data_IF_417825523654
#
_entry.id   IF_417825523654
#
_cell.length_a   1.000
_cell.length_b   1.000
_cell.length_c   1.000
_cell.angle_alpha   90.00
_cell.angle_beta   90.00
_cell.angle_gamma   90.00
#
_symmetry.space_group_name_H-M   'P 1'
#
loop_
_entity.id
_entity.type
_entity.pdbx_description
1 polymer ?
#
# COMPACT_ATOMS: atom_id res chain seq x y z
N UNK A 1 -21.20 29.96 16.31
CA UNK A 1 -21.57 28.95 14.50
C UNK A 1 -20.18 29.53 13.58
N UNK A 2 -19.22 30.05 14.32
CA UNK A 2 -18.06 30.40 13.38
C UNK A 2 -16.70 29.37 12.99
N UNK A 3 -16.67 28.18 13.74
CA UNK A 3 -15.47 27.43 13.46
C UNK A 3 -15.89 26.21 12.63
N UNK A 4 -17.12 25.92 11.68
CA UNK A 4 -16.73 25.04 10.62
C UNK A 4 -16.37 25.53 9.29
N UNK A 5 -16.58 27.04 9.27
CA UNK A 5 -16.33 27.65 8.37
C UNK A 5 -14.17 27.83 8.31
N UNK A 6 -14.29 28.03 9.34
CA UNK A 6 -12.71 28.60 9.38
C UNK A 6 -11.84 26.82 8.76
N UNK A 7 -12.60 25.85 9.35
CA UNK A 7 -11.87 24.70 9.23
C UNK A 7 -12.02 24.54 7.21
N UNK A 8 -13.27 24.48 7.09
CA UNK A 8 -13.49 24.44 5.46
C UNK A 8 -12.07 25.25 4.73
N UNK A 9 -11.89 26.80 5.55
CA UNK A 9 -11.88 27.66 4.66
C UNK A 9 -9.84 26.89 4.73
N UNK A 10 -9.54 26.28 5.57
CA UNK A 10 -8.18 25.83 5.54
C UNK A 10 -7.86 24.72 4.87
N UNK A 11 -9.22 23.60 4.16
CA UNK A 11 -9.30 22.33 3.55
C UNK A 11 -8.95 23.07 1.97
N UNK A 12 -9.42 24.39 1.98
CA UNK A 12 -10.11 24.53 0.61
C UNK A 12 -8.17 25.34 0.22
N UNK A 13 -7.86 25.90 1.12
CA UNK A 13 -6.47 26.65 1.05
C UNK A 13 -5.63 25.17 0.87
N UNK A 14 -5.42 24.28 1.40
CA UNK A 14 -4.52 23.42 1.21
C UNK A 14 -5.07 22.53 -0.24
N UNK A 15 -5.93 22.07 -0.32
CA UNK A 15 -6.22 21.69 -1.66
C UNK A 15 -5.88 22.49 -2.97
N UNK A 16 -6.31 23.85 -2.26
CA UNK A 16 -5.38 25.11 -3.83
C UNK A 16 -4.22 25.07 -4.15
N UNK A 17 -3.36 25.39 -2.70
CA UNK A 17 -2.31 24.82 -2.66
C UNK A 17 -1.32 23.76 -3.07
N UNK A 18 -2.32 22.45 -3.55
CA UNK A 18 -1.85 20.99 -4.14
C UNK A 18 -2.00 21.14 -5.31
N UNK A 19 -3.05 21.65 -5.70
CA UNK A 19 -3.80 21.89 -7.42
C UNK A 19 -2.97 22.94 -8.00
N UNK A 20 -2.72 24.00 -7.45
CA UNK A 20 -2.65 25.32 -8.35
C UNK A 20 -0.62 25.79 -8.34
N UNK A 21 0.12 24.34 -7.08
CA UNK A 21 1.51 24.97 -7.09
C UNK A 21 2.19 24.06 -8.13
N UNK A 22 3.30 24.35 -7.95
CA UNK A 22 4.46 23.28 -9.39
C UNK A 22 4.55 22.68 -8.09
N UNK A 23 4.52 21.15 -8.36
CA UNK A 23 5.32 20.12 -8.01
C UNK A 23 6.30 20.12 -6.75
N UNK A 24 7.44 20.83 -7.38
CA UNK A 24 8.78 20.97 -6.81
C UNK A 24 8.67 21.95 -5.52
N UNK A 25 7.66 23.03 -5.88
CA UNK A 25 7.34 24.62 -4.79
C UNK A 25 6.50 23.88 -3.55
N UNK A 26 5.80 22.81 -3.82
CA UNK A 26 4.88 22.12 -3.08
C UNK A 26 5.54 21.20 -2.39
N UNK A 27 6.27 20.43 -2.67
CA UNK A 27 7.24 19.90 -1.97
C UNK A 27 7.73 20.54 -0.56
N UNK A 28 8.75 21.58 -1.59
CA UNK A 28 9.54 22.72 -0.51
C UNK A 28 9.02 23.48 0.34
N UNK A 29 7.56 23.27 0.09
CA UNK A 29 6.12 24.27 1.11
C UNK A 29 5.79 22.69 1.95
N UNK A 30 5.99 21.91 1.79
CA UNK A 30 5.58 20.42 2.79
C UNK A 30 6.36 20.89 3.54
N UNK A 31 7.66 20.31 3.20
CA UNK A 31 8.80 19.91 4.04
C UNK A 31 8.93 21.41 5.15
N UNK A 32 9.02 22.38 4.66
CA UNK A 32 8.98 23.10 5.54
C UNK A 32 7.84 23.71 6.42
N UNK A 33 7.04 23.26 6.65
CA UNK A 33 5.67 23.26 6.81
C UNK A 33 5.82 21.43 8.34
N UNK A 34 6.81 20.81 7.69
CA UNK A 34 6.45 19.37 8.34
C UNK A 34 7.66 19.64 9.35
N UNK A 35 9.21 21.03 8.87
CA UNK A 35 10.13 21.36 9.98
C UNK A 35 9.69 21.85 10.95
N UNK A 36 8.60 22.31 10.92
CA UNK A 36 7.99 23.29 12.02
C UNK A 36 7.50 22.43 13.44
N UNK A 37 7.19 21.21 13.02
CA UNK A 37 6.15 20.47 13.75
C UNK A 37 7.58 20.15 14.61
N UNK A 38 7.83 20.63 15.81
CA UNK A 38 8.98 20.49 17.16
C UNK A 38 9.83 19.36 16.90
N UNK A 39 10.96 19.75 16.53
CA UNK A 39 12.23 19.09 16.46
C UNK A 39 12.33 18.40 17.90
N UNK A 40 12.01 17.39 18.28
CA UNK A 40 12.48 16.55 19.58
C UNK A 40 13.75 16.70 19.33
N UNK A 41 14.43 17.58 21.02
CA UNK A 41 15.83 17.24 21.22
C UNK A 41 16.64 16.22 21.39
N UNK A 42 17.26 16.16 20.30
CA UNK A 42 18.05 14.80 19.97
C UNK A 42 18.56 14.36 21.11
N UNK A 43 19.53 15.41 21.97
CA UNK A 43 20.06 14.89 23.40
C UNK A 43 19.07 14.77 24.14
N UNK A 44 18.18 14.94 24.71
CA UNK A 44 17.27 14.10 25.93
C UNK A 44 16.59 13.24 24.94
N UNK A 45 16.55 13.14 24.14
CA UNK A 45 16.07 11.91 23.38
C UNK A 45 16.88 10.59 23.58
N UNK A 46 18.12 10.89 23.68
CA UNK A 46 19.12 9.97 24.27
C UNK A 46 19.26 9.60 24.80
N UNK A 47 19.13 10.85 26.34
CA UNK A 47 19.49 10.56 27.50
C UNK A 47 17.97 9.81 28.36
N UNK A 48 17.12 10.18 27.96
CA UNK A 48 15.73 9.24 28.41
C UNK A 48 15.61 7.90 27.65
N UNK A 49 16.32 7.90 26.49
CA UNK A 49 16.09 6.46 25.42
C UNK A 49 15.86 4.99 26.63
N UNK A 50 16.47 4.67 27.97
CA UNK A 50 16.43 3.70 28.40
C UNK A 50 14.66 3.72 29.21
N UNK A 51 14.53 5.06 29.69
CA UNK A 51 13.35 5.01 30.62
C UNK A 51 12.16 5.25 29.52
N UNK A 52 12.56 5.84 28.15
CA UNK A 52 11.28 5.62 27.27
C UNK A 52 10.77 4.05 27.16
N UNK A 53 11.87 3.24 27.06
CA UNK A 53 11.76 2.09 26.91
C UNK A 53 11.26 1.59 27.77
N UNK A 54 11.36 1.30 28.65
CA UNK A 54 10.47 0.98 30.16
C UNK A 54 9.28 0.93 29.76
N UNK A 55 8.87 2.33 29.94
CA UNK A 55 7.78 3.23 30.26
C UNK A 55 6.91 1.81 28.79
N UNK A 56 7.31 1.93 27.65
CA UNK A 56 6.62 1.72 26.43
C UNK A 56 6.31 0.25 26.52
N UNK A 57 7.59 -0.68 26.98
CA UNK A 57 7.56 -1.94 27.36
C UNK A 57 6.16 -2.02 28.02
N UNK A 58 6.46 -1.51 29.64
CA UNK A 58 5.02 -1.96 30.40
C UNK A 58 3.76 -1.24 29.83
N UNK A 59 3.61 -0.03 29.20
CA UNK A 59 2.47 -0.13 28.24
C UNK A 59 1.94 -0.83 27.15
N UNK A 60 3.18 -1.58 26.95
CA UNK A 60 3.04 -2.71 25.85
C UNK A 60 2.12 -4.47 26.74
N UNK A 61 2.53 -4.27 27.74
CA UNK A 61 2.17 -5.85 28.23
C UNK A 61 1.66 -5.34 29.94
N UNK A 62 0.46 -4.68 30.01
CA UNK A 62 -0.35 -4.15 31.50
C UNK A 62 -0.35 -5.55 32.32
N UNK A 63 -0.80 -6.62 31.66
CA UNK A 63 -0.87 -7.92 32.50
C UNK A 63 0.52 -8.46 32.94
N UNK A 64 1.70 -7.92 32.76
CA UNK A 64 3.17 -8.18 33.04
C UNK A 64 3.22 -7.29 34.45
N UNK A 65 2.84 -6.37 34.85
CA UNK A 65 2.72 -5.06 35.73
C UNK A 65 1.62 -5.13 36.51
N UNK A 66 0.66 -6.34 36.80
CA UNK A 66 -0.77 -5.78 37.90
C UNK A 66 -0.44 -5.21 38.92
N UNK A 67 0.69 -4.73 39.57
CA UNK A 67 0.95 -4.00 40.70
C UNK A 67 1.00 -3.10 41.04
N UNK A 68 1.85 -2.23 39.22
CA UNK A 68 2.34 -0.97 39.28
C UNK A 68 0.77 -0.25 38.93
N UNK A 69 0.16 0.63 39.47
CA UNK A 69 -0.67 1.91 39.28
C UNK A 69 0.33 2.17 38.73
N UNK A 70 0.26 2.37 37.08
CA UNK A 70 1.53 3.65 36.12
C UNK A 70 0.60 4.73 36.43
N UNK A 71 1.22 5.90 37.45
CA UNK A 71 1.01 7.23 37.62
C UNK A 71 1.65 7.41 36.37
N UNK A 72 0.89 7.03 35.44
CA UNK A 72 1.15 7.53 33.50
C UNK A 72 -0.35 8.79 33.32
N UNK A 73 0.16 10.08 33.17
CA UNK A 73 -0.82 10.40 32.50
C UNK A 73 -1.60 9.84 31.18
N UNK A 74 -3.17 10.21 31.63
CA UNK A 74 -3.89 9.66 30.68
C UNK A 74 -4.43 10.03 29.69
N UNK A 75 -3.08 11.63 29.06
CA UNK A 75 -3.04 11.82 28.14
C UNK A 75 -1.71 11.10 27.12
N UNK A 76 -0.81 10.59 27.89
CA UNK A 76 0.27 9.56 27.55
C UNK A 76 -0.07 8.08 26.71
N UNK A 77 -1.06 7.51 27.61
CA UNK A 77 -1.66 6.42 27.56
C UNK A 77 -2.82 6.71 26.18
N UNK A 78 -3.55 7.46 26.03
CA UNK A 78 -4.50 7.82 25.01
C UNK A 78 -3.44 7.84 23.32
N UNK A 79 -2.04 8.53 23.57
CA UNK A 79 -1.29 9.31 22.90
C UNK A 79 -0.68 7.51 21.77
N UNK A 80 -0.45 6.77 22.99
CA UNK A 80 -0.03 5.77 22.77
C UNK A 80 -0.64 4.62 22.10
N UNK A 81 -2.20 4.67 22.43
CA UNK A 81 -2.89 3.77 21.88
C UNK A 81 -3.22 4.66 20.24
N UNK A 82 -2.93 5.29 20.56
CA UNK A 82 -3.35 6.19 19.31
C UNK A 82 -2.41 6.06 17.91
N UNK A 83 -0.70 6.50 18.65
CA UNK A 83 0.49 5.15 17.92
C UNK A 83 0.35 3.98 17.50
N UNK A 84 -0.24 3.17 18.20
CA UNK A 84 -0.45 1.27 18.59
C UNK A 84 -1.60 1.48 17.03
N UNK A 85 -2.70 1.96 17.07
CA UNK A 85 -3.74 1.94 16.17
C UNK A 85 -3.32 2.35 14.41
N UNK A 86 -2.12 3.78 14.48
CA UNK A 86 -1.65 4.19 13.45
C UNK A 86 -0.74 2.45 12.70
N UNK A 87 -0.08 2.46 14.28
CA UNK A 87 1.00 1.36 13.42
C UNK A 87 0.64 -0.11 12.73
N UNK A 88 -0.61 -0.55 13.62
CA UNK A 88 -1.66 -1.56 13.57
C UNK A 88 -2.25 -1.14 11.69
N UNK A 89 -2.67 -0.25 11.64
CA UNK A 89 -2.65 0.44 10.20
C UNK A 89 -2.35 0.60 8.81
N UNK A 90 -0.80 1.04 9.35
CA UNK A 90 0.21 0.41 8.69
C UNK A 90 0.51 -0.76 8.08
N UNK A 91 0.52 -1.61 9.37
CA UNK A 91 0.97 -3.00 8.70
C UNK A 91 -0.11 -3.52 7.99
N UNK A 92 -1.71 -3.41 7.98
CA UNK A 92 -2.73 -4.04 7.31
C UNK A 92 -2.61 -3.72 6.07
N UNK A 93 -2.10 -1.77 5.70
CA UNK A 93 -2.13 -1.52 4.24
C UNK A 93 -0.71 -2.26 3.32
N UNK A 94 0.47 -2.63 4.51
CA UNK A 94 1.55 -3.04 3.90
C UNK A 94 1.56 -4.59 3.98
N UNK A 95 0.37 -5.84 4.51
CA UNK A 95 0.23 -7.02 4.15
C UNK A 95 -0.68 -6.62 2.85
N UNK A 96 -1.71 -6.30 3.10
CA UNK A 96 -2.76 -6.30 1.77
C UNK A 96 -2.14 -6.05 0.59
N UNK A 97 -1.54 -4.74 0.29
CA UNK A 97 -0.43 -4.20 -0.69
C UNK A 97 0.13 -5.54 -1.31
N UNK A 98 1.49 -6.35 -0.28
CA UNK A 98 2.23 -7.51 -0.34
C UNK A 98 1.50 -8.35 -1.21
N UNK A 99 0.07 -9.32 -0.58
CA UNK A 99 -0.35 -9.80 -1.01
C UNK A 99 -1.40 -9.79 -1.86
N UNK A 100 -2.08 -8.52 -2.76
CA UNK A 100 -1.94 -8.11 -3.67
C UNK A 100 -1.05 -8.36 -4.50
N UNK A 101 0.07 -7.95 -4.65
CA UNK A 101 1.10 -7.61 -5.63
C UNK A 101 1.18 -9.38 -5.91
N UNK A 102 1.38 -10.32 -4.86
CA UNK A 102 2.45 -11.86 -4.76
C UNK A 102 1.23 -12.11 -5.94
N UNK A 103 -0.39 -12.11 -6.02
CA UNK A 103 -0.60 -12.27 -7.26
C UNK A 103 -0.72 -11.88 -8.53
N UNK A 104 -0.07 -11.29 -8.92
CA UNK A 104 0.47 -10.28 -10.42
C UNK A 104 1.86 -10.60 -10.00
N UNK A 105 2.35 -11.98 -9.77
CA UNK A 105 3.63 -12.25 -9.82
C UNK A 105 3.85 -13.07 -11.28
N UNK A 106 2.67 -14.19 -11.64
CA UNK A 106 2.98 -14.44 -12.29
C UNK A 106 2.65 -14.02 -13.72
N UNK A 107 1.99 -12.67 -14.12
CA UNK A 107 2.37 -12.00 -14.83
C UNK A 107 3.30 -11.21 -15.24
N UNK A 108 4.09 -10.82 -14.46
CA UNK A 108 5.63 -10.38 -14.78
C UNK A 108 6.48 -10.93 -15.51
N UNK A 109 6.39 -12.28 -15.19
CA UNK A 109 7.42 -13.52 -16.50
C UNK A 109 6.36 -12.80 -17.59
N UNK A 110 6.30 -12.04 -18.46
CA UNK A 110 6.57 -11.63 -19.97
C UNK A 110 7.77 -12.62 -20.31
N UNK A 111 6.89 -13.71 -21.02
CA UNK A 111 7.76 -14.94 -21.42
C UNK A 111 8.17 -13.77 -22.71
N UNK A 112 9.70 -13.97 -22.42
CA UNK A 112 10.69 -13.16 -23.75
C UNK A 112 10.11 -13.37 -25.38
N UNK A 113 9.33 -14.78 -24.86
CA UNK A 113 9.59 -15.65 -26.43
C UNK A 113 8.08 -15.28 -26.73
N UNK A 114 6.74 -14.08 -25.98
CA UNK A 114 5.92 -13.28 -26.87
C UNK A 114 6.84 -12.21 -27.39
N UNK A 115 7.18 -12.42 -28.38
CA UNK A 115 7.76 -11.77 -29.83
C UNK A 115 6.51 -11.32 -29.66
N UNK A 116 6.10 -10.15 -29.97
CA UNK A 116 5.12 -9.44 -31.12
C UNK A 116 5.52 -9.72 -32.03
N UNK A 117 4.97 -10.59 -32.88
CA UNK A 117 5.04 -11.32 -34.15
C UNK A 117 4.43 -9.57 -35.21
N UNK A 118 5.64 -9.28 -35.30
CA UNK A 118 5.32 -7.91 -36.01
C UNK A 118 5.19 -8.64 -37.33
N UNK A 119 4.06 -8.47 -38.12
CA UNK A 119 3.59 -9.22 -39.45
C UNK A 119 4.51 -8.11 -40.80
N UNK A 120 5.44 -8.36 -41.11
CA UNK A 120 6.53 -7.97 -41.84
C UNK A 120 5.51 -7.09 -43.14
N UNK A 121 4.70 -7.73 -43.33
CA UNK A 121 3.39 -7.33 -44.29
C UNK A 121 2.99 -5.61 -43.18
N UNK A 122 3.00 -5.17 -42.34
CA UNK A 122 2.37 -3.71 -41.79
C UNK A 122 3.64 -2.73 -42.82
N UNK A 123 3.57 -2.88 -44.06
CA UNK A 123 4.07 -2.01 -44.77
C UNK A 123 3.03 -0.51 -44.82
N UNK A 124 3.51 0.60 -44.88
CA UNK A 124 2.20 1.92 -45.05
C UNK A 124 1.58 1.72 -45.70
N UNK A 125 1.81 0.96 -47.05
CA UNK A 125 0.68 1.38 -48.02
C UNK A 125 -0.49 0.27 -47.71
N UNK A 126 0.06 -0.93 -47.07
CA UNK A 126 -0.80 -2.04 -46.83
C UNK A 126 -1.88 -1.71 -45.17
N UNK A 127 -1.66 -0.57 -44.75
CA UNK A 127 -2.00 0.29 -43.52
C UNK A 127 -3.40 0.86 -43.98
N UNK A 128 -2.70 2.03 -45.10
CA UNK A 128 -3.57 3.39 -45.90
C UNK A 128 -4.91 2.03 -46.69
N UNK A 129 -4.13 0.86 -47.46
CA UNK A 129 -5.40 0.52 -47.83
C UNK A 129 -6.43 -0.28 -47.36
N UNK A 130 -6.13 -0.86 -46.02
CA UNK A 130 -7.18 -0.89 -44.56
C UNK A 130 -8.16 0.27 -44.13
N UNK A 131 -7.25 0.94 -43.95
CA UNK A 131 -7.76 2.62 -43.71
C UNK A 131 -8.55 3.26 -44.77
N UNK A 132 -8.29 3.65 -46.35
CA UNK A 132 -9.20 3.75 -47.35
C UNK A 132 -10.72 2.63 -47.64
N UNK A 133 -11.83 3.49 -47.41
CA UNK A 133 -12.97 2.70 -47.99
C UNK A 133 -12.75 1.94 -49.14
N UNK A 134 -12.83 1.07 -49.23
CA UNK A 134 -12.95 0.39 -50.83
C UNK A 134 -14.68 0.63 -51.02
N UNK A 135 -14.85 1.16 -52.34
CA UNK A 135 -16.48 0.83 -52.23
C UNK A 135 -16.76 -0.58 -53.59
N UNK A 136 -16.82 -1.25 -52.92
CA UNK A 136 -17.67 -2.43 -53.75
C UNK A 136 -18.57 -2.08 -53.92
N UNK A 137 -18.77 -1.77 -55.57
CA UNK A 137 -20.41 -1.52 -55.75
C UNK A 137 -20.92 -3.14 -56.18
N UNK A 138 -21.88 -3.75 -55.48
CA UNK A 138 -22.07 -4.91 -55.83
C UNK A 138 -23.65 -4.62 -56.51
N UNK A 139 -23.92 -5.36 -57.59
CA UNK A 139 -25.15 -5.04 -57.99
C UNK A 139 -26.05 -5.57 -57.67
N UNK A 140 -27.66 -5.36 -57.45
CA UNK A 140 -28.59 -4.86 -56.45
C UNK A 140 -29.55 -6.24 -57.10
N UNK A 141 -29.28 -7.36 -56.08
CA UNK A 141 -30.53 -8.11 -56.09
C UNK A 141 -31.11 -8.26 -54.60
N UNK A 142 -32.38 -8.69 -54.53
CA UNK A 142 -33.34 -8.76 -53.65
C UNK A 142 -33.31 -8.36 -52.33
N UNK A 143 -34.68 -8.05 -52.23
CA UNK A 143 -35.12 -7.54 -50.94
C UNK A 143 -34.26 -7.69 -49.30
N UNK A 144 -34.42 -8.98 -49.34
CA UNK A 144 -33.91 -9.64 -48.19
C UNK A 144 -32.92 -9.46 -47.88
N UNK A 145 -31.87 -8.96 -48.76
CA UNK A 145 -30.18 -8.38 -48.29
C UNK A 145 -30.18 -7.31 -47.68
N UNK A 146 -31.54 -6.75 -46.82
CA UNK A 146 -31.48 -5.30 -46.54
C UNK A 146 -31.76 -5.23 -45.00
N UNK A 147 -32.48 -6.79 -44.65
CA UNK A 147 -32.82 -7.24 -43.66
C UNK A 147 -31.49 -7.51 -42.74
N UNK A 148 -30.94 -6.67 -41.86
CA UNK A 148 -29.87 -7.63 -41.19
C UNK A 148 -29.76 -8.43 -40.08
N UNK A 149 -30.41 -9.80 -40.25
CA UNK A 149 -30.87 -10.67 -39.02
C UNK A 149 -29.00 -10.92 -38.35
N UNK A 150 -29.49 -9.88 -36.98
CA UNK A 150 -28.24 -10.90 -36.47
C UNK A 150 -28.91 -11.89 -35.20
N UNK A 151 -28.28 -12.98 -35.87
CA UNK A 151 -28.60 -13.95 -34.45
C UNK A 151 -27.21 -13.46 -33.35
N UNK A 152 -27.99 -13.03 -32.09
CA UNK A 152 -26.88 -12.46 -31.46
C UNK A 152 -26.68 -14.00 -30.27
N UNK A 153 -25.75 -14.64 -30.51
CA UNK A 153 -25.44 -15.92 -29.32
C UNK A 153 -26.06 -15.26 -27.66
N UNK A 154 -26.64 -15.77 -26.88
CA UNK A 154 -27.18 -14.84 -25.90
C UNK A 154 -26.19 -14.33 -25.09
N UNK A 155 -26.81 -13.21 -24.45
CA UNK A 155 -25.44 -12.49 -24.09
C UNK A 155 -24.86 -13.27 -23.00
N UNK A 156 -23.16 -13.43 -22.78
CA UNK A 156 -22.20 -14.14 -21.76
C UNK A 156 -23.15 -12.92 -20.58
N UNK A 157 -23.36 -13.66 -19.73
CA UNK A 157 -23.28 -12.85 -18.31
C UNK A 157 -21.75 -12.45 -18.60
N UNK A 158 -21.53 -11.35 -18.64
CA UNK A 158 -20.14 -10.62 -18.09
C UNK A 158 -19.90 -10.98 -16.30
N UNK A 159 -19.04 -11.54 -16.15
CA UNK A 159 -18.34 -11.93 -14.73
C UNK A 159 -18.12 -10.64 -14.01
N UNK A 160 -18.84 -9.58 -13.37
CA UNK A 160 -17.90 -8.58 -12.61
C UNK A 160 -16.52 -9.05 -11.91
N UNK A 161 -15.63 -7.98 -12.33
CA UNK A 161 -14.45 -7.93 -11.04
C UNK A 161 -14.79 -8.06 -9.24
N UNK A 162 -14.49 -9.05 -8.99
CA UNK A 162 -15.23 -9.48 -7.43
C UNK A 162 -14.11 -8.85 -6.78
N UNK A 163 -14.60 -8.49 -5.55
CA UNK A 163 -13.12 -7.95 -4.68
C UNK A 163 -12.60 -9.48 -3.62
N UNK A 164 -11.54 -9.27 -3.57
CA UNK A 164 -10.89 -10.24 -3.17
C UNK A 164 -11.00 -10.48 -1.53
N UNK A 165 -11.34 -11.16 -0.92
CA UNK A 165 -11.42 -11.35 0.69
C UNK A 165 -9.88 -11.63 0.99
N UNK A 166 -9.35 -10.73 1.90
CA UNK A 166 -7.63 -10.83 1.93
C UNK A 166 -7.92 -11.58 3.31
N UNK A 167 -7.55 -12.23 3.71
CA UNK A 167 -7.02 -12.59 5.21
C UNK A 167 -5.83 -12.51 6.07
N UNK A 168 -5.83 -11.19 6.80
CA UNK A 168 -4.65 -10.07 7.34
C UNK A 168 -4.67 -10.75 8.93
N UNK A 169 -5.24 -12.19 8.92
CA UNK A 169 -5.03 -12.65 10.52
C UNK A 169 -4.14 -14.00 10.15
N UNK A 170 -3.48 -13.91 9.13
CA UNK A 170 -2.24 -15.09 9.44
C UNK A 170 -1.60 -15.40 10.08
N UNK A 171 -1.20 -16.28 10.79
CA UNK A 171 -0.11 -16.28 11.76
C UNK A 171 1.72 -16.52 10.64
N UNK A 172 1.64 -16.60 10.12
CA UNK A 172 2.31 -16.02 8.98
C UNK A 172 2.98 -14.60 9.34
N UNK A 173 2.04 -13.75 8.66
CA UNK A 173 2.29 -12.39 9.11
C UNK A 173 2.97 -11.41 10.38
N UNK A 174 2.76 -12.35 11.35
CA UNK A 174 2.88 -11.85 12.56
C UNK A 174 4.42 -12.25 12.93
N UNK A 175 4.79 -12.80 12.46
CA UNK A 175 6.58 -12.75 11.94
C UNK A 175 7.18 -12.19 11.12
N UNK A 176 6.58 -11.34 10.61
CA UNK A 176 7.27 -11.07 8.89
C UNK A 176 7.61 -9.64 9.43
N UNK A 177 9.63 -9.72 8.90
CA UNK A 177 10.05 -8.60 9.32
C UNK A 177 11.14 -8.80 10.07
N UNK A 178 10.66 -9.88 11.93
CA UNK A 178 10.83 -9.58 12.73
C UNK A 178 12.26 -11.01 12.64
N UNK A 179 13.75 -10.53 13.12
CA UNK A 179 14.82 -11.23 12.93
C UNK A 179 14.28 -12.13 14.57
N UNK A 180 14.82 -13.56 13.97
CA UNK A 180 14.89 -14.67 15.16
C UNK A 180 15.99 -14.54 15.99
N UNK A 181 15.72 -14.19 17.75
CA UNK A 181 16.61 -14.30 18.43
C UNK A 181 17.67 -15.79 18.34
N UNK A 182 18.93 -15.01 18.37
CA UNK A 182 19.87 -16.36 18.01
C UNK A 182 20.03 -16.96 19.94
N UNK A 183 20.04 -18.00 19.69
CA UNK A 183 19.92 -18.85 21.12
C UNK A 183 21.60 -18.45 21.75
N UNK A 184 21.27 -17.83 22.96
CA UNK A 184 22.90 -17.26 23.80
C UNK A 184 23.03 -18.48 24.83
N UNK A 185 24.18 -19.50 24.14
CA UNK A 185 24.57 -20.35 25.00
C UNK A 185 25.54 -19.65 25.85
N UNK A 186 24.43 -19.84 27.47
CA UNK A 186 26.00 -19.74 28.51
C UNK A 186 26.96 -20.19 28.37
N UNK A 187 28.18 -19.52 28.43
CA UNK A 187 29.86 -19.44 28.55
C UNK A 187 30.16 -20.04 29.52
N UNK A 188 29.29 -20.16 30.65
CA UNK A 188 29.29 -19.91 32.10
C UNK A 188 29.25 -21.49 32.80
N UNK A 189 28.81 -22.40 31.91
CA UNK A 189 27.91 -23.91 32.42
C UNK A 189 28.94 -24.49 31.65
N UNK A 190 30.34 -24.16 31.83
CA UNK A 190 31.22 -25.36 31.54
C UNK A 190 31.71 -26.25 32.86
N UNK A 191 31.26 -27.58 33.03
CA UNK A 191 31.55 -28.30 34.04
C UNK A 191 33.16 -28.00 34.12
N UNK A 192 33.68 -27.48 35.24
CA UNK A 192 35.21 -27.75 35.70
C UNK A 192 35.23 -29.35 36.35
N UNK A 193 35.24 -29.83 34.85
CA UNK A 193 35.61 -31.77 35.38
C UNK A 193 37.11 -31.91 35.24
N UNK A 194 37.24 -31.69 36.41
CA UNK A 194 38.69 -32.84 37.38
C UNK A 194 40.17 -32.56 36.75
N UNK A 195 40.71 -32.41 37.26
CA UNK A 195 42.14 -32.54 37.18
C UNK A 195 42.39 -33.96 38.12
N UNK A 196 42.51 -34.91 37.13
CA UNK A 196 43.13 -36.19 37.83
C UNK A 196 44.76 -36.09 37.40
#
# INVERSE_FOLDING_TARGET
MTDKNTLTDKIITEVTLECLMNKENYEKYRLKTCEKRGAINKKDKKFYRKRIYDVTKKLLNPELYPNEKMNITTDLQYKFETYISSCIEYFKMLDTSDILQEDYKDFLEIDEKNEIMIDENATIDNADQLMMRSIKIQEPNSLEKFVKRKIMKPLRKEIPPQQKDVNLKDPVLKNKGIRKKKNITNTYDKPTNEKK
#
